data_IF_820155442253
#
_entry.id   IF_820155442253
#
_cell.length_a   1.000
_cell.length_b   1.000
_cell.length_c   1.000
_cell.angle_alpha   90.00
_cell.angle_beta   90.00
_cell.angle_gamma   90.00
#
_symmetry.space_group_name_H-M   'P 1'
#
loop_
_entity.id
_entity.type
_entity.pdbx_description
1 polymer ?
#
# COMPACT_ATOMS: atom_id res chain seq x y z
N UNK A 1 -40.78 44.91 54.58
CA UNK A 1 -40.54 44.38 53.75
C UNK A 1 -39.93 45.43 52.52
N UNK A 2 -38.88 44.90 52.07
CA UNK A 2 -37.46 45.41 51.24
C UNK A 2 -37.19 43.90 50.23
N UNK A 3 -37.20 44.62 49.03
CA UNK A 3 -36.72 43.40 48.17
C UNK A 3 -35.49 43.47 47.59
N UNK A 4 -34.53 42.08 47.81
CA UNK A 4 -33.71 42.60 47.03
C UNK A 4 -33.63 40.84 46.51
N UNK A 5 -33.46 41.15 44.48
CA UNK A 5 -33.68 40.34 43.65
C UNK A 5 -32.02 40.28 43.54
N UNK A 6 -31.62 39.14 43.66
CA UNK A 6 -30.03 38.59 42.83
C UNK A 6 -30.09 38.44 40.96
N UNK A 7 -29.24 39.00 40.32
CA UNK A 7 -28.97 39.25 39.16
C UNK A 7 -28.80 37.49 39.15
N UNK A 8 -29.19 36.55 38.60
CA UNK A 8 -28.56 35.58 38.24
C UNK A 8 -28.01 35.71 36.44
N UNK A 9 -26.36 35.52 36.77
CA UNK A 9 -25.58 35.37 36.04
C UNK A 9 -25.88 34.34 35.05
N UNK A 10 -26.51 34.07 33.72
CA UNK A 10 -27.09 33.04 32.80
C UNK A 10 -25.18 33.06 32.31
N UNK A 11 -24.32 31.77 32.75
CA UNK A 11 -23.61 31.29 31.96
C UNK A 11 -23.71 30.72 31.13
N UNK A 12 -23.83 31.08 29.67
CA UNK A 12 -24.38 30.23 28.68
C UNK A 12 -23.18 29.58 28.12
N UNK A 13 -22.81 28.31 28.61
CA UNK A 13 -21.77 27.57 28.06
C UNK A 13 -22.24 26.73 27.01
N UNK A 14 -21.68 27.72 25.76
CA UNK A 14 -21.62 26.90 23.92
C UNK A 14 -21.26 25.16 24.15
N UNK A 15 -22.23 23.77 24.36
CA UNK A 15 -21.60 22.92 24.18
C UNK A 15 -20.71 22.72 22.65
N UNK A 16 -20.00 23.05 22.67
CA UNK A 16 -19.70 22.64 21.07
C UNK A 16 -18.52 20.98 21.40
N UNK A 17 -19.27 20.44 20.54
CA UNK A 17 -19.50 19.02 20.58
C UNK A 17 -18.58 18.96 19.47
N UNK A 18 -16.91 18.32 19.41
CA UNK A 18 -16.26 18.23 18.05
C UNK A 18 -16.97 17.50 17.52
N UNK A 19 -17.14 17.67 16.03
CA UNK A 19 -17.47 16.85 14.81
C UNK A 19 -16.35 15.77 14.76
N UNK A 20 -16.86 14.53 15.45
CA UNK A 20 -15.45 13.52 14.84
C UNK A 20 -15.72 13.25 13.25
N UNK A 21 -14.76 13.71 12.77
CA UNK A 21 -15.10 13.55 11.46
C UNK A 21 -13.92 11.94 11.40
N UNK A 22 -15.43 11.01 10.58
CA UNK A 22 -15.24 9.63 10.10
C UNK A 22 -14.44 9.86 9.15
N UNK A 23 -12.90 9.43 9.02
CA UNK A 23 -12.16 9.20 7.75
C UNK A 23 -12.40 8.35 6.91
N UNK A 24 -12.46 8.04 5.87
CA UNK A 24 -12.37 6.97 4.94
C UNK A 24 -11.14 6.20 4.97
N UNK A 25 -11.41 4.93 4.65
CA UNK A 25 -10.59 4.13 5.30
C UNK A 25 -9.45 4.08 4.17
N UNK A 26 -8.18 4.03 3.79
CA UNK A 26 -6.86 4.26 2.53
C UNK A 26 -7.23 3.20 1.44
N UNK A 27 -8.13 3.66 0.34
CA UNK A 27 -8.49 2.88 -0.37
C UNK A 27 -6.88 2.51 -1.20
N UNK A 28 -6.83 1.30 -1.52
CA UNK A 28 -5.84 0.55 -2.36
C UNK A 28 -5.46 1.16 -3.56
N UNK A 29 -4.47 1.53 -4.09
CA UNK A 29 -4.47 1.47 -5.49
C UNK A 29 -4.50 0.94 -6.53
N UNK A 30 -4.39 -0.12 -5.98
CA UNK A 30 -4.19 -1.41 -6.69
C UNK A 30 -4.82 -2.51 -5.87
N UNK A 31 -5.79 -3.58 -6.46
CA UNK A 31 -5.57 -4.61 -5.79
C UNK A 31 -4.47 -5.75 -6.43
N UNK A 32 -4.42 -6.96 -5.64
CA UNK A 32 -3.36 -7.61 -6.49
C UNK A 32 -4.17 -8.22 -7.69
N UNK A 33 -5.07 -8.56 -7.86
CA UNK A 33 -5.66 -9.22 -9.16
C UNK A 33 -5.87 -7.92 -9.98
N UNK A 34 -5.78 -7.02 -9.81
CA UNK A 34 -5.66 -5.74 -11.08
C UNK A 34 -4.50 -5.62 -11.46
N UNK A 35 -3.54 -5.63 -10.33
CA UNK A 35 -1.69 -5.63 -10.68
C UNK A 35 -1.05 -6.67 -11.68
N UNK A 36 -1.96 -8.05 -11.21
CA UNK A 36 -1.69 -9.19 -11.72
C UNK A 36 -2.10 -9.12 -13.42
N UNK A 37 -3.41 -8.14 -13.59
CA UNK A 37 -3.84 -8.31 -14.97
C UNK A 37 -3.35 -7.30 -15.63
N UNK A 38 -2.70 -6.20 -15.00
CA UNK A 38 -2.10 -5.32 -15.80
C UNK A 38 -0.65 -5.81 -16.30
N UNK A 39 0.11 -6.75 -15.47
CA UNK A 39 0.87 -6.99 -15.60
C UNK A 39 1.72 -8.26 -16.48
N UNK A 40 0.49 -8.81 -16.94
CA UNK A 40 0.63 -10.04 -18.00
C UNK A 40 1.22 -9.88 -19.25
N UNK A 41 2.62 -11.01 -19.52
CA UNK A 41 2.87 -10.96 -20.46
C UNK A 41 2.64 -11.27 -22.11
N UNK A 42 1.72 -12.03 -22.17
CA UNK A 42 0.85 -12.85 -22.71
C UNK A 42 0.63 -11.51 -24.01
N UNK A 43 1.37 -11.49 -24.98
CA UNK A 43 0.74 -11.17 -26.74
C UNK A 43 0.00 -12.06 -27.36
N UNK A 44 -0.67 -12.28 -28.33
CA UNK A 44 -1.12 -12.90 -29.34
C UNK A 44 0.30 -12.40 -30.37
N UNK A 45 0.92 -13.29 -31.29
CA UNK A 45 1.23 -13.16 -32.18
C UNK A 45 1.15 -12.34 -33.20
N UNK A 46 1.68 -11.02 -33.79
CA UNK A 46 1.17 -10.76 -35.07
C UNK A 46 0.51 -9.60 -35.41
N UNK A 47 0.20 -8.73 -33.74
CA UNK A 47 -0.53 -7.25 -33.55
C UNK A 47 0.40 -6.30 -33.30
N UNK A 48 0.65 -5.10 -33.59
CA UNK A 48 1.26 -4.18 -32.63
C UNK A 48 0.39 -3.90 -31.11
N UNK A 49 0.92 -4.15 -30.38
CA UNK A 49 0.25 -3.52 -29.02
C UNK A 49 -0.82 -2.58 -28.70
N UNK A 50 -2.00 -2.28 -28.32
CA UNK A 50 -2.80 -1.52 -28.08
C UNK A 50 -1.95 -0.66 -26.87
N UNK A 51 -1.93 0.52 -27.21
CA UNK A 51 -1.60 1.42 -26.17
C UNK A 51 -1.95 1.46 -25.42
N UNK A 52 -3.54 0.94 -24.75
CA UNK A 52 -3.38 0.84 -23.29
C UNK A 52 -2.88 -0.20 -22.27
N UNK A 53 -2.71 -1.19 -23.18
CA UNK A 53 -2.15 -2.47 -22.61
C UNK A 53 -0.76 -2.20 -22.45
N UNK A 54 0.17 -1.22 -23.24
CA UNK A 54 1.67 -0.99 -22.87
C UNK A 54 1.51 0.15 -21.61
N UNK A 55 0.51 1.18 -21.53
CA UNK A 55 0.35 1.94 -20.65
C UNK A 55 -0.10 1.41 -19.14
N UNK A 56 -0.74 0.33 -18.83
CA UNK A 56 -1.08 -1.14 -17.85
C UNK A 56 0.22 -1.75 -17.64
N UNK A 57 0.90 -2.17 -18.19
CA UNK A 57 1.81 -2.60 -18.14
C UNK A 57 3.30 -2.09 -17.49
N UNK A 58 3.45 -0.63 -18.11
CA UNK A 58 3.84 0.02 -17.60
C UNK A 58 3.80 0.62 -15.97
N UNK A 59 2.83 1.17 -15.89
CA UNK A 59 1.99 1.10 -14.43
C UNK A 59 2.14 -0.15 -13.82
N UNK A 60 2.41 -1.06 -13.94
CA UNK A 60 2.10 -2.51 -12.65
C UNK A 60 3.86 -2.10 -12.73
N UNK A 61 4.82 -2.48 -13.52
CA UNK A 61 6.36 -2.10 -13.30
C UNK A 61 6.73 -1.29 -12.39
N UNK A 62 5.83 -0.24 -12.77
CA UNK A 62 6.32 1.39 -11.98
C UNK A 62 5.62 1.26 -10.58
N UNK A 63 5.15 0.68 -10.48
CA UNK A 63 4.41 0.31 -9.43
C UNK A 63 4.75 -0.65 -8.21
N UNK A 64 5.31 -1.59 -8.91
CA UNK A 64 6.21 -2.83 -8.14
C UNK A 64 7.18 -2.46 -7.86
N UNK A 65 8.06 -1.62 -8.37
CA UNK A 65 9.07 -0.77 -8.41
C UNK A 65 8.96 0.03 -6.92
N UNK A 66 8.37 0.80 -6.83
CA UNK A 66 7.80 1.79 -6.02
C UNK A 66 7.45 1.28 -4.73
N UNK A 67 6.98 -0.06 -4.83
CA UNK A 67 6.66 -0.67 -3.45
C UNK A 67 7.76 -0.78 -3.00
N UNK A 68 8.94 -1.92 -3.59
CA UNK A 68 9.96 -2.11 -3.53
C UNK A 68 11.23 -1.24 -2.47
N UNK A 69 11.29 -0.24 -3.46
CA UNK A 69 12.26 0.78 -3.03
C UNK A 69 11.53 1.45 -1.74
N UNK A 70 9.90 1.78 -1.85
CA UNK A 70 9.72 2.25 -0.68
C UNK A 70 9.93 1.07 0.60
N UNK A 71 9.75 0.51 0.42
CA UNK A 71 10.02 -0.98 1.97
C UNK A 71 11.41 -1.20 1.61
N UNK A 72 12.41 -0.93 1.15
CA UNK A 72 13.71 -1.47 1.04
C UNK A 72 14.45 -0.61 1.84
N UNK A 73 15.62 -1.92 3.06
CA UNK A 73 16.70 -1.72 3.80
C UNK A 73 15.38 -1.69 5.16
N UNK A 74 13.95 -1.73 5.03
CA UNK A 74 13.53 -1.71 6.87
C UNK A 74 12.79 -2.70 6.54
N UNK A 75 11.81 -2.92 5.36
CA UNK A 75 11.15 -4.45 6.01
C UNK A 75 11.56 -5.79 4.95
N UNK A 76 12.25 -4.94 3.50
CA UNK A 76 13.23 -6.25 3.33
C UNK A 76 14.27 -5.53 3.20
N UNK A 77 15.59 -6.76 2.27
CA UNK A 77 16.56 -5.99 2.23
C UNK A 77 17.24 -6.67 1.07
N UNK A 78 17.78 -6.42 -0.12
CA UNK A 78 18.41 -6.61 -1.53
C UNK A 78 19.59 -7.09 -0.72
N UNK A 79 19.77 -8.76 -1.19
CA UNK A 79 21.06 -9.34 -0.67
C UNK A 79 21.80 -9.35 -2.23
N UNK A 80 21.69 -8.63 -2.99
CA UNK A 80 22.77 -8.79 -4.12
C UNK A 80 22.33 -9.67 -5.00
N UNK A 81 21.55 -10.48 -4.98
CA UNK A 81 21.55 -11.90 -5.42
C UNK A 81 20.36 -11.65 -6.58
N UNK A 82 19.62 -10.74 -6.57
CA UNK A 82 18.38 -11.02 -7.88
C UNK A 82 18.42 -9.66 -8.76
N UNK A 83 18.06 -9.51 -10.28
CA UNK A 83 18.38 -8.46 -11.15
C UNK A 83 16.72 -7.96 -10.86
N UNK A 84 16.47 -6.52 -10.68
CA UNK A 84 15.32 -5.89 -10.82
C UNK A 84 14.08 -6.97 -11.57
N UNK A 85 14.09 -7.24 -12.77
CA UNK A 85 13.58 -7.93 -13.77
C UNK A 85 13.11 -9.57 -13.09
N UNK A 86 14.12 -10.19 -12.16
CA UNK A 86 13.43 -11.72 -11.66
C UNK A 86 13.00 -10.63 -10.36
N UNK A 87 13.13 -9.88 -9.17
CA UNK A 87 11.84 -9.36 -8.33
C UNK A 87 10.77 -8.97 -8.59
N UNK A 88 10.42 -8.37 -9.80
CA UNK A 88 8.96 -8.03 -10.45
C UNK A 88 8.17 -9.59 -10.98
N UNK A 89 9.04 -10.52 -11.47
CA UNK A 89 8.25 -11.75 -12.06
C UNK A 89 8.19 -12.42 -10.66
N UNK A 90 9.41 -12.61 -9.74
CA UNK A 90 9.41 -13.02 -8.25
C UNK A 90 7.76 -13.11 -7.49
N UNK A 91 7.41 -11.48 -7.89
CA UNK A 91 6.38 -10.78 -7.10
C UNK A 91 5.03 -11.34 -7.65
N UNK A 92 5.15 -11.06 -9.40
CA UNK A 92 3.55 -11.56 -9.82
C UNK A 92 3.66 -12.73 -9.07
N UNK A 93 4.19 -13.92 -9.71
CA UNK A 93 4.69 -15.39 -9.57
C UNK A 93 3.59 -15.67 -7.84
N UNK A 94 4.15 -14.52 -6.50
CA UNK A 94 3.82 -14.82 -5.37
C UNK A 94 2.85 -14.00 -5.48
N UNK A 95 2.36 -13.18 -5.60
CA UNK A 95 0.41 -12.77 -6.09
C UNK A 95 -0.60 -13.81 -6.26
N UNK A 96 -0.11 -14.09 -7.27
CA UNK A 96 -0.66 -15.24 -8.10
C UNK A 96 -1.06 -16.56 -7.49
N UNK A 97 0.00 -17.26 -6.35
CA UNK A 97 -0.05 -18.15 -5.61
C UNK A 97 -1.41 -18.10 -4.23
N UNK A 98 -1.71 -16.36 -4.07
CA UNK A 98 -2.46 -16.05 -3.29
C UNK A 98 -3.72 -16.56 -3.50
N UNK A 99 -4.56 -17.02 -2.12
CA UNK A 99 -6.36 -17.20 -2.79
C UNK A 99 -6.69 -15.88 -3.18
N UNK A 100 -7.71 -16.40 -3.85
CA UNK A 100 -8.63 -15.12 -4.59
C UNK A 100 -8.95 -14.19 -3.79
N UNK A 101 -9.44 -14.32 -2.43
CA UNK A 101 -10.16 -13.40 -2.13
C UNK A 101 -8.92 -12.62 -1.01
N UNK A 102 -7.65 -12.98 -0.95
CA UNK A 102 -6.34 -12.23 -0.74
C UNK A 102 -6.31 -11.44 -1.69
N UNK A 103 -6.30 -12.02 -3.21
CA UNK A 103 -5.97 -11.08 -3.63
C UNK A 103 -6.30 -10.05 -4.27
N UNK A 104 -7.67 -9.50 -3.64
CA UNK A 104 -8.63 -8.62 -3.84
C UNK A 104 -8.16 -7.67 -2.56
N UNK A 105 -7.09 -7.91 -2.06
CA UNK A 105 -6.63 -6.87 -0.82
C UNK A 105 -5.79 -6.13 -1.44
N UNK A 106 -4.63 -5.00 -0.83
CA UNK A 106 -3.72 -3.96 -1.02
C UNK A 106 -2.74 -4.82 -1.28
N UNK A 107 -2.35 -4.60 -2.93
CA UNK A 107 -1.33 -4.92 -3.70
C UNK A 107 0.33 -4.46 -2.98
N UNK A 108 0.42 -3.14 -2.27
CA UNK A 108 1.70 -3.08 -1.73
C UNK A 108 1.55 -3.59 -0.38
N UNK A 109 0.82 -3.95 0.42
CA UNK A 109 0.85 -4.50 1.57
C UNK A 109 1.31 -6.00 1.11
N UNK A 110 0.72 -6.74 0.32
CA UNK A 110 1.27 -8.35 -0.36
C UNK A 110 2.29 -8.35 -0.62
N UNK A 111 2.82 -7.39 -1.33
CA UNK A 111 4.32 -7.13 -2.08
C UNK A 111 4.81 -7.28 -0.83
N UNK A 112 4.96 -5.91 -0.05
CA UNK A 112 5.68 -5.94 1.14
C UNK A 112 5.70 -7.56 1.87
N UNK A 113 4.73 -7.62 1.91
CA UNK A 113 4.88 -9.38 2.83
C UNK A 113 5.47 -10.34 2.03
N UNK A 114 5.75 -10.67 0.42
CA UNK A 114 6.13 -11.09 -0.09
C UNK A 114 7.90 -11.24 0.00
N UNK A 115 8.50 -9.69 -0.70
CA UNK A 115 9.60 -9.52 -0.12
C UNK A 115 10.34 -9.54 1.43
N UNK A 116 9.70 -9.52 2.51
CA UNK A 116 9.79 -9.55 4.18
C UNK A 116 10.30 -11.24 3.96
N UNK A 117 9.40 -11.79 3.62
CA UNK A 117 8.96 -13.12 3.65
C UNK A 117 10.63 -14.35 2.79
N UNK A 118 10.54 -13.68 1.77
CA UNK A 118 11.90 -13.90 0.59
C UNK A 118 13.24 -13.59 1.46
N UNK A 119 13.59 -12.25 1.13
CA UNK A 119 14.79 -11.27 1.73
C UNK A 119 14.55 -10.60 2.98
N UNK A 120 14.43 -11.53 4.17
CA UNK A 120 14.64 -10.36 5.32
C UNK A 120 15.75 -9.89 5.73
N UNK A 121 15.30 -8.85 6.18
CA UNK A 121 16.67 -8.07 6.54
C UNK A 121 17.03 -8.29 8.13
N UNK A 122 18.75 -9.05 7.66
CA UNK A 122 19.33 -9.46 9.27
C UNK A 122 19.78 -8.28 9.64
N UNK A 123 19.14 -8.17 11.33
CA UNK A 123 19.70 -7.01 12.04
C UNK A 123 21.50 -7.22 11.94
N UNK A 124 21.99 -6.61 11.69
CA UNK A 124 23.06 -6.31 11.95
C UNK A 124 23.20 -6.42 13.45
N UNK A 125 24.10 -7.26 14.04
CA UNK A 125 24.45 -6.98 15.88
C UNK A 125 24.50 -5.50 15.98
N UNK A 126 23.80 -5.14 16.87
CA UNK A 126 23.72 -3.90 17.77
C UNK A 126 25.49 -3.80 17.98
N UNK A 127 25.76 -2.90 16.66
CA UNK A 127 27.10 -2.30 17.42
C UNK A 127 26.96 -1.13 17.88
N UNK A 128 27.02 -1.08 19.50
CA UNK A 128 27.01 0.48 19.98
C UNK A 128 27.88 1.09 19.65
N UNK A 129 28.30 3.09 19.61
CA UNK A 129 29.04 3.70 19.29
C UNK A 129 28.17 5.27 19.09
#
# INVERSE_FOLDING_TARGET
MRHVVPLAALCASALFAPASAAGYPPAPRLSADQLIAYYQERRPAGEAPDPAFLLDQRYAKGYLAGVADAAQGRQWCDTGRLKTVEIDALLVAGLERLPARVRQGDAAALIVAILARRFPCSTPPSTGG
#
